data_IF_274907279113
#
_entry.id   IF_274907279113
#
_cell.length_a   1.000
_cell.length_b   1.000
_cell.length_c   1.000
_cell.angle_alpha   90.00
_cell.angle_beta   90.00
_cell.angle_gamma   90.00
#
_symmetry.space_group_name_H-M   'P 1'
#
loop_
_entity.id
_entity.type
_entity.pdbx_description
1 polymer ?
#
# COMPACT_ATOMS: atom_id res chain seq x y z
N UNK A 1 -29.83 9.93 -3.67
CA UNK A 1 -30.26 9.30 -3.06
C UNK A 1 -29.48 9.29 -1.05
N UNK A 2 -29.57 8.89 0.06
CA UNK A 2 -29.42 9.43 1.14
C UNK A 2 -29.24 8.22 2.13
N UNK A 3 -28.59 7.34 2.99
CA UNK A 3 -28.58 6.31 3.77
C UNK A 3 -27.90 6.57 5.06
N UNK A 4 -28.33 5.88 6.00
CA UNK A 4 -27.33 5.97 7.70
C UNK A 4 -26.56 4.85 7.64
N UNK A 5 -25.26 4.73 7.98
CA UNK A 5 -24.43 3.66 7.68
C UNK A 5 -24.87 3.06 9.38
N UNK A 6 -25.53 3.12 10.19
CA UNK A 6 -26.11 2.99 11.49
C UNK A 6 -26.97 1.56 11.23
N UNK A 7 -27.91 1.73 9.73
CA UNK A 7 -28.85 0.76 8.88
C UNK A 7 -27.97 0.15 8.24
N UNK A 8 -27.27 0.65 7.09
CA UNK A 8 -26.41 0.45 6.25
C UNK A 8 -27.33 -0.31 5.13
N UNK A 9 -28.75 0.50 5.40
CA UNK A 9 -29.57 0.10 3.98
C UNK A 9 -29.84 1.27 3.16
N UNK A 10 -29.27 0.60 1.88
CA UNK A 10 -28.19 1.05 0.89
C UNK A 10 -28.99 1.07 -0.59
N UNK A 11 -30.18 0.01 -0.57
CA UNK A 11 -30.71 -0.58 -1.89
C UNK A 11 -29.92 -1.24 -3.03
N UNK A 12 -28.64 -1.04 -3.29
CA UNK A 12 -27.54 -1.59 -3.71
C UNK A 12 -27.19 -2.31 -3.73
N UNK A 13 -26.72 -3.21 -4.84
CA UNK A 13 -26.38 -4.40 -4.73
C UNK A 13 -24.73 -5.12 -3.97
N UNK A 14 -24.14 -4.22 -3.75
CA UNK A 14 -23.21 -4.03 -3.07
C UNK A 14 -22.40 -2.60 -2.37
N UNK A 15 -22.17 -2.76 -1.23
CA UNK A 15 -21.69 -1.72 -0.43
C UNK A 15 -20.85 -0.47 -0.81
N UNK A 16 -21.09 0.71 -1.39
CA UNK A 16 -20.74 1.81 -2.17
C UNK A 16 -19.55 2.30 -1.56
N UNK A 17 -19.44 2.61 0.04
CA UNK A 17 -18.43 3.19 0.37
C UNK A 17 -17.01 3.25 -0.22
N UNK A 18 -16.24 1.55 -0.38
CA UNK A 18 -15.20 1.46 -0.85
C UNK A 18 -15.24 2.25 -2.42
N UNK A 19 -16.35 2.06 -3.43
CA UNK A 19 -16.24 2.95 -4.66
C UNK A 19 -16.20 4.46 -4.52
N UNK A 20 -16.94 4.92 -3.77
CA UNK A 20 -16.43 6.31 -3.49
C UNK A 20 -15.52 6.63 -3.12
N UNK A 21 -14.68 6.05 -2.31
CA UNK A 21 -13.70 6.42 -1.57
C UNK A 21 -12.64 6.12 -2.34
N UNK A 22 -12.21 6.58 -3.40
CA UNK A 22 -11.39 5.73 -5.09
C UNK A 22 -11.32 7.13 -6.15
N UNK A 23 -9.85 6.97 -6.92
CA UNK A 23 -9.06 6.11 -6.44
C UNK A 23 -8.22 6.01 -5.30
N UNK A 24 -7.93 4.97 -4.56
CA UNK A 24 -6.97 4.31 -4.03
C UNK A 24 -5.64 3.57 -4.27
N UNK A 25 -4.29 4.82 -3.72
CA UNK A 25 -2.88 4.15 -4.39
C UNK A 25 -2.63 2.85 -3.06
N UNK A 26 -2.26 2.07 -3.79
CA UNK A 26 -1.94 0.68 -3.44
C UNK A 26 -0.48 0.70 -2.59
N UNK A 27 -0.66 0.17 -1.54
CA UNK A 27 0.58 0.24 -0.74
C UNK A 27 1.12 -1.27 -0.62
N UNK A 28 1.86 -1.54 -1.27
CA UNK A 28 2.69 -2.96 -1.39
C UNK A 28 3.72 -3.07 -0.90
N UNK A 29 3.08 -3.76 0.38
CA UNK A 29 3.77 -3.65 1.73
C UNK A 29 5.09 -4.79 1.49
N UNK A 30 6.49 -4.42 1.62
CA UNK A 30 7.29 -5.19 2.01
C UNK A 30 7.70 -5.32 3.24
N UNK A 31 7.58 -6.68 3.70
CA UNK A 31 8.04 -6.45 5.37
C UNK A 31 8.53 -8.07 5.49
N UNK A 32 9.85 -7.97 6.77
CA UNK A 32 10.42 -9.39 7.21
C UNK A 32 10.29 -9.42 8.70
N UNK A 33 9.78 -10.84 8.89
CA UNK A 33 9.57 -11.35 10.24
C UNK A 33 10.89 -11.75 10.89
N UNK A 34 10.83 -11.44 12.40
CA UNK A 34 12.12 -11.81 13.14
C UNK A 34 12.94 -12.96 13.45
N UNK A 35 12.01 -13.96 11.91
CA UNK A 35 12.83 -15.06 12.08
C UNK A 35 13.24 -15.34 10.40
N UNK A 36 12.97 -13.90 9.68
CA UNK A 36 13.84 -14.02 8.70
C UNK A 36 12.93 -14.35 8.04
N UNK A 37 11.77 -14.64 7.86
CA UNK A 37 10.81 -15.18 6.45
C UNK A 37 10.21 -13.71 5.94
N UNK A 38 9.73 -13.75 4.66
CA UNK A 38 10.00 -12.01 3.69
C UNK A 38 7.86 -12.26 3.65
N UNK A 39 7.93 -11.24 3.86
CA UNK A 39 6.39 -10.99 3.08
C UNK A 39 6.46 -10.02 2.50
N UNK A 40 4.84 -10.10 1.22
CA UNK A 40 4.38 -9.05 0.11
C UNK A 40 3.42 -8.88 0.34
N UNK A 41 2.89 -7.75 0.56
CA UNK A 41 0.92 -7.89 0.58
C UNK A 41 0.62 -6.47 0.41
N UNK A 42 -0.24 -6.35 -1.02
CA UNK A 42 -1.08 -4.93 -1.29
C UNK A 42 -1.56 -4.45 -0.42
N UNK A 43 -2.02 -3.55 -0.02
CA UNK A 43 -3.08 -2.47 0.72
C UNK A 43 -3.76 -1.39 -0.02
N UNK A 44 -5.15 -1.49 0.58
CA UNK A 44 -5.77 -0.14 -0.28
C UNK A 44 -6.08 0.86 0.49
N UNK A 45 -6.06 0.86 1.61
CA UNK A 45 -6.21 1.36 2.50
C UNK A 45 -4.68 1.85 2.83
N UNK A 46 -4.01 2.91 2.01
CA UNK A 46 -2.89 3.48 1.96
C UNK A 46 -2.89 4.77 1.71
N UNK A 47 -1.98 5.55 2.04
CA UNK A 47 -1.60 7.28 1.81
C UNK A 47 -0.29 7.37 2.08
N UNK A 48 -0.33 8.72 1.95
CA UNK A 48 0.70 10.23 2.13
C UNK A 48 -0.14 10.59 3.10
N UNK A 49 0.14 10.54 4.37
CA UNK A 49 -0.30 11.58 5.57
C UNK A 49 0.52 12.60 5.75
N UNK A 50 1.73 12.95 5.71
CA UNK A 50 2.37 14.13 5.93
C UNK A 50 4.09 14.04 5.01
N UNK A 51 3.87 15.48 4.38
CA UNK A 51 5.21 15.63 3.64
C UNK A 51 6.35 15.95 4.84
N UNK A 52 6.37 16.99 5.86
CA UNK A 52 7.71 17.39 6.63
C UNK A 52 7.23 16.82 7.92
N UNK A 53 7.62 15.62 8.52
CA UNK A 53 8.13 14.69 8.06
C UNK A 53 7.32 13.83 6.95
N UNK A 54 8.25 13.44 5.77
CA UNK A 54 7.15 12.38 5.03
C UNK A 54 6.76 11.27 5.76
N UNK A 55 5.54 11.04 5.74
CA UNK A 55 4.92 9.74 7.07
C UNK A 55 3.97 9.23 5.52
N UNK A 56 4.07 8.28 5.46
CA UNK A 56 2.89 7.43 4.74
C UNK A 56 2.39 6.56 5.70
N UNK A 57 1.32 5.72 5.53
CA UNK A 57 -0.02 4.62 6.39
C UNK A 57 -0.35 3.35 5.53
N UNK A 58 -0.19 2.81 6.12
CA UNK A 58 -1.21 1.44 5.73
C UNK A 58 -2.21 0.91 6.32
N UNK A 59 -3.41 0.71 6.26
CA UNK A 59 -3.92 -0.40 7.53
C UNK A 59 -4.19 -1.31 7.07
N UNK A 60 -4.50 -2.84 8.12
CA UNK A 60 -4.72 -3.72 7.37
C UNK A 60 -5.45 -4.37 8.62
N UNK A 61 -6.76 -4.92 7.93
CA UNK A 61 -8.08 -5.89 8.71
C UNK A 61 -7.37 -7.27 9.28
N UNK A 62 -7.51 -6.68 10.28
CA UNK A 62 -6.55 -7.84 11.23
C UNK A 62 -5.23 -7.64 11.28
N UNK A 63 -4.49 -8.70 12.19
CA UNK A 63 -3.30 -9.02 12.57
C UNK A 63 -2.47 -9.72 11.57
N UNK A 64 -2.27 -9.37 10.10
CA UNK A 64 -1.99 -9.79 9.31
C UNK A 64 -0.45 -10.04 9.13
N UNK A 65 0.27 -11.13 8.35
CA UNK A 65 1.95 -10.84 8.13
C UNK A 65 2.47 -9.59 8.67
N UNK A 66 1.73 -8.76 7.41
CA UNK A 66 2.59 -7.55 7.57
C UNK A 66 2.47 -6.75 8.98
N UNK A 67 1.53 -6.65 9.21
CA UNK A 67 0.76 -5.57 10.27
C UNK A 67 1.88 -6.44 11.43
N UNK A 68 2.16 -8.22 11.82
CA UNK A 68 2.65 -8.46 12.15
C UNK A 68 4.39 -8.35 12.57
N UNK A 69 5.03 -8.34 11.74
CA UNK A 69 5.89 -8.57 11.01
C UNK A 69 6.52 -6.59 11.20
N UNK A 70 5.65 -5.73 10.81
CA UNK A 70 5.78 -4.62 11.07
C UNK A 70 5.91 -4.19 12.74
N UNK A 71 5.31 -4.89 13.29
CA UNK A 71 4.97 -4.33 14.65
C UNK A 71 6.18 -5.27 15.52
N UNK A 72 6.69 -6.17 14.97
CA UNK A 72 7.59 -6.68 15.83
C UNK A 72 9.27 -6.41 15.13
N UNK A 73 9.44 -5.42 14.00
CA UNK A 73 10.42 -5.04 13.51
C UNK A 73 10.90 -3.57 13.62
N UNK A 74 9.63 -2.99 13.00
CA UNK A 74 9.57 -1.56 12.83
C UNK A 74 9.64 -0.72 12.06
N UNK A 75 10.44 -1.65 11.14
CA UNK A 75 10.14 -1.21 9.84
C UNK A 75 9.29 -2.03 8.42
N UNK A 76 9.27 -1.34 7.51
CA UNK A 76 8.44 -2.25 5.73
C UNK A 76 9.23 -1.12 4.51
N UNK A 77 9.21 -1.73 3.56
CA UNK A 77 9.15 -1.44 2.31
C UNK A 77 7.69 -0.54 1.54
N UNK A 78 7.38 -0.19 0.79
CA UNK A 78 6.29 0.68 -0.11
C UNK A 78 6.71 0.55 -1.38
N UNK A 79 5.86 0.00 -2.41
CA UNK A 79 6.27 -0.27 -3.83
C UNK A 79 5.54 -0.03 -4.68
N UNK A 80 5.68 1.43 -5.54
CA UNK A 80 4.91 1.09 -6.49
C UNK A 80 4.26 0.06 -7.48
N UNK A 81 3.16 0.09 -7.58
CA UNK A 81 2.54 -0.95 -8.34
C UNK A 81 2.30 0.07 -9.59
N UNK A 82 3.10 -0.67 -11.05
CA UNK A 82 2.99 -0.05 -12.02
C UNK A 82 2.05 -1.60 -13.13
N UNK A 83 1.41 -0.75 -14.14
CA UNK A 83 0.29 -1.38 -14.81
C UNK A 83 1.25 -3.06 -15.09
N UNK A 84 2.53 -2.94 -15.32
CA UNK A 84 3.08 -4.02 -15.51
C UNK A 84 3.58 -5.35 -14.51
N UNK A 85 3.37 -4.76 -13.38
CA UNK A 85 3.07 -5.59 -12.26
C UNK A 85 1.85 -5.65 -11.31
N UNK A 86 1.09 -5.22 -11.93
CA UNK A 86 -0.49 -5.88 -11.64
C UNK A 86 -0.76 -7.08 -11.58
N UNK A 87 -0.52 -7.79 -12.25
CA UNK A 87 -1.15 -9.48 -12.43
C UNK A 87 0.34 -10.19 -10.66
N UNK A 88 1.04 -9.53 -10.65
CA UNK A 88 2.29 -10.26 -9.80
C UNK A 88 1.46 -9.64 -8.41
N UNK A 89 1.28 -8.53 -8.45
CA UNK A 89 0.92 -7.81 -7.35
C UNK A 89 -0.64 -8.88 -7.01
N UNK A 90 -1.34 -8.76 -7.86
CA UNK A 90 -2.79 -9.63 -7.37
C UNK A 90 -2.14 -10.87 -6.89
N UNK A 91 -1.36 -11.62 -7.20
CA UNK A 91 -1.10 -13.03 -6.78
C UNK A 91 0.09 -12.58 -5.63
N UNK A 92 0.48 -12.07 -5.32
CA UNK A 92 0.83 -11.56 -3.97
C UNK A 92 -0.02 -11.56 -2.66
N UNK A 93 -1.12 -11.64 -3.32
CA UNK A 93 -2.60 -10.74 -2.41
C UNK A 93 -3.02 -11.97 -1.52
N UNK A 94 -3.24 -13.65 -2.35
CA UNK A 94 -3.68 -14.94 -2.00
C UNK A 94 -3.44 -14.80 -0.31
N UNK A 95 -4.63 -16.06 -0.09
CA UNK A 95 -4.33 -16.00 1.99
C UNK A 95 -3.78 -17.00 1.47
N UNK A 96 -2.19 -16.67 2.37
CA UNK A 96 -1.19 -18.06 2.38
C UNK A 96 -0.73 -18.22 3.80
N UNK A 97 -0.67 -19.43 4.47
CA UNK A 97 -0.22 -19.10 5.78
C UNK A 97 1.04 -18.67 5.78
N UNK A 98 1.27 -18.14 6.92
CA UNK A 98 2.44 -17.22 7.92
C UNK A 98 3.57 -17.86 7.74
N UNK A 99 4.45 -17.14 6.71
CA UNK A 99 5.88 -17.62 6.52
C UNK A 99 6.21 -18.59 5.22
N UNK A 100 5.11 -18.23 4.03
CA UNK A 100 4.77 -18.27 2.84
C UNK A 100 5.70 -17.08 2.48
N UNK A 101 6.43 -17.41 1.16
CA UNK A 101 7.20 -15.80 0.45
C UNK A 101 6.63 -15.39 -0.57
N UNK A 102 5.30 -14.57 -0.61
CA UNK A 102 4.94 -13.90 -1.75
C UNK A 102 5.74 -13.44 -2.91
N UNK A 103 7.16 -13.03 -2.61
CA UNK A 103 8.35 -12.46 -3.93
C UNK A 103 8.10 -13.99 -4.54
N UNK A 104 8.21 -14.81 -3.92
CA UNK A 104 8.90 -16.37 -4.49
C UNK A 104 7.49 -16.96 -5.47
N UNK A 105 6.33 -16.82 -4.92
CA UNK A 105 4.70 -16.88 -5.53
C UNK A 105 4.77 -16.18 -6.78
N UNK A 106 4.73 -15.13 -6.81
CA UNK A 106 4.48 -13.93 -7.65
C UNK A 106 5.57 -13.85 -8.82
N UNK A 107 6.80 -14.28 -8.49
CA UNK A 107 7.71 -14.41 -9.40
C UNK A 107 8.53 -12.99 -9.31
N UNK A 108 8.80 -12.54 -8.25
CA UNK A 108 9.59 -11.17 -7.97
C UNK A 108 10.96 -11.36 -7.40
N UNK A 109 11.52 -10.57 -7.69
CA UNK A 109 13.03 -9.92 -6.78
C UNK A 109 12.68 -9.81 -5.60
N UNK A 110 12.99 -9.96 -4.38
CA UNK A 110 13.26 -9.64 -3.14
C UNK A 110 14.65 -9.39 -3.27
N UNK A 111 14.58 -7.85 -3.68
CA UNK A 111 15.90 -7.03 -3.24
C UNK A 111 16.31 -6.42 -1.81
N UNK A 112 17.05 -6.70 -1.64
CA UNK A 112 17.47 -5.75 0.10
C UNK A 112 17.25 -4.39 0.19
N UNK A 113 16.70 -3.86 1.36
CA UNK A 113 16.40 -2.17 1.34
C UNK A 113 18.02 -1.81 1.71
N UNK A 114 18.25 -0.23 1.97
CA UNK A 114 19.53 0.05 2.00
C UNK A 114 19.54 0.82 3.21
N UNK A 115 18.44 1.21 4.06
CA UNK A 115 18.40 1.85 5.44
C UNK A 115 17.36 0.81 6.55
N UNK A 116 17.02 -0.26 5.64
CA UNK A 116 16.09 -0.77 6.84
C UNK A 116 16.67 -2.17 7.04
N UNK A 117 15.87 -3.50 7.52
CA UNK A 117 16.18 -4.42 6.63
C UNK A 117 14.65 -5.59 6.53
N UNK A 118 14.19 -4.98 5.57
CA UNK A 118 13.06 -5.26 5.06
C UNK A 118 13.67 -5.32 2.91
N UNK A 119 12.50 -6.12 2.70
CA UNK A 119 12.81 -6.28 0.80
C UNK A 119 11.74 -5.52 0.90
N UNK A 120 12.69 -5.10 -0.68
CA UNK A 120 11.46 -4.34 -1.42
C UNK A 120 11.11 -4.95 -3.09
N UNK A 121 10.05 -4.87 -3.70
CA UNK A 121 9.99 -5.64 -5.37
C UNK A 121 11.36 -4.62 -6.25
N UNK A 122 12.14 -5.83 -6.46
CA UNK A 122 13.35 -5.20 -7.73
C UNK A 122 13.02 -5.04 -9.05
N UNK A 123 11.33 -5.29 -9.18
CA UNK A 123 11.22 -4.62 -9.93
C UNK A 123 10.30 -3.32 -10.82
N UNK A 124 10.10 -2.85 -9.03
CA UNK A 124 9.73 -1.65 -9.30
C UNK A 124 10.04 -0.51 -9.24
N UNK A 125 9.59 1.09 -10.23
CA UNK A 125 9.70 1.72 -10.79
C UNK A 125 9.89 2.72 -9.06
N UNK A 126 9.42 2.65 -8.35
CA UNK A 126 10.08 3.31 -7.12
C UNK A 126 9.32 2.37 -5.84
N UNK A 127 10.45 2.81 -4.95
CA UNK A 127 10.05 2.14 -3.36
C UNK A 127 10.22 3.40 -2.16
N UNK A 128 9.60 3.10 -0.97
CA UNK A 128 10.09 4.28 -0.11
C UNK A 128 10.39 2.76 1.29
N UNK A 129 11.49 3.58 1.39
CA UNK A 129 12.13 2.37 2.71
C UNK A 129 11.41 3.14 4.20
N UNK A 130 10.67 2.39 4.82
CA UNK A 130 9.58 3.14 6.07
C UNK A 130 10.11 2.60 7.71
N UNK A 131 10.86 4.16 8.56
CA UNK A 131 10.32 3.06 10.38
C UNK A 131 9.34 3.57 10.81
N UNK A 132 8.60 2.95 11.59
CA UNK A 132 7.55 2.64 11.99
C UNK A 132 7.61 4.02 12.98
N UNK A 133 6.60 4.96 12.84
CA UNK A 133 6.22 5.97 13.43
C UNK A 133 5.39 5.41 14.88
N UNK A 134 4.15 4.88 14.17
CA UNK A 134 2.92 4.41 15.31
C UNK A 134 1.95 3.43 14.88
N UNK A 135 1.53 2.71 15.66
CA UNK A 135 0.47 1.63 15.08
C UNK A 135 -0.70 2.12 16.35
N UNK A 136 -1.99 2.10 15.65
CA UNK A 136 -3.25 2.31 16.60
C UNK A 136 -3.80 1.48 15.25
N UNK A 137 -5.21 1.00 16.76
CA UNK A 137 -6.52 0.97 16.29
C UNK A 137 -7.47 1.86 15.53
N UNK A 138 -8.05 2.10 14.97
CA UNK A 138 -8.72 3.26 14.82
C UNK A 138 -9.98 3.07 15.68
N UNK A 139 -10.71 4.11 16.33
CA UNK A 139 -11.72 4.00 17.20
C UNK A 139 -13.42 4.51 16.21
N UNK A 140 -14.05 3.95 16.65
CA UNK A 140 -15.92 4.60 16.39
C UNK A 140 -15.99 5.67 17.23
N UNK A 141 -17.41 5.91 17.20
CA UNK A 141 -18.07 6.76 17.76
C UNK A 141 -18.25 6.33 19.47
N UNK A 142 -18.78 5.30 19.13
CA UNK A 142 -18.71 4.47 20.92
C UNK A 142 -17.74 4.42 21.41
N UNK A 143 -16.18 4.51 21.24
CA UNK A 143 -15.17 4.28 21.32
C UNK A 143 -14.39 3.07 21.37
N UNK A 144 -14.67 2.40 20.94
CA UNK A 144 -14.42 0.62 20.44
C UNK A 144 -13.35 0.65 18.99
N UNK A 145 -12.55 0.35 19.56
CA UNK A 145 -11.33 -0.36 18.18
C UNK A 145 -12.21 -0.87 17.29
N UNK A 146 -11.81 -0.37 15.95
CA UNK A 146 -12.21 -0.95 14.87
C UNK A 146 -11.04 -2.56 14.79
N UNK A 147 -11.65 -3.49 13.69
CA UNK A 147 -10.88 -4.11 13.42
C UNK A 147 -9.40 -4.00 12.27
N UNK A 148 -9.12 -3.18 12.18
CA UNK A 148 -8.25 -2.55 11.77
C UNK A 148 -6.75 -2.00 12.35
N UNK A 149 -5.73 -2.32 12.01
CA UNK A 149 -4.26 -1.28 12.10
C UNK A 149 -4.18 -1.07 11.31
N UNK A 150 -3.58 0.35 12.02
CA UNK A 150 -3.40 1.52 10.84
C UNK A 150 -1.71 1.25 11.63
N UNK A 151 -0.48 1.55 10.58
CA UNK A 151 0.42 1.96 11.03
C UNK A 151 1.24 3.23 9.93
N UNK A 152 1.65 3.84 11.12
CA UNK A 152 2.45 4.91 10.05
C UNK A 152 3.90 5.02 10.14
N UNK A 153 4.15 4.89 8.82
CA UNK A 153 5.93 5.14 8.99
C UNK A 153 6.20 6.34 8.31
N UNK A 154 7.43 6.54 9.06
CA UNK A 154 8.62 8.01 8.41
C UNK A 154 8.99 7.06 7.31
N UNK A 155 9.41 7.87 5.99
CA UNK A 155 10.18 7.77 4.86
C UNK A 155 11.34 7.96 5.02
N UNK A 156 12.51 6.99 4.99
CA UNK A 156 13.89 7.26 5.55
C UNK A 156 14.13 6.96 4.31
N UNK A 157 14.01 6.48 3.16
CA UNK A 157 15.03 6.23 1.51
C UNK A 157 14.06 6.14 0.81
N UNK A 158 14.52 6.56 -0.65
CA UNK A 158 13.41 6.30 -1.95
C UNK A 158 14.37 6.16 -2.73
N UNK A 159 14.00 5.14 -3.48
CA UNK A 159 14.49 3.93 -4.67
C UNK A 159 13.48 5.20 -6.29
N UNK A 160 14.02 5.33 -6.77
CA UNK A 160 13.54 5.36 -8.27
C UNK A 160 14.24 5.05 -9.31
N UNK A 161 13.81 3.90 -10.36
CA UNK A 161 13.69 3.78 -11.45
C UNK A 161 13.95 4.99 -12.05
N UNK A 162 15.62 5.22 -13.10
CA UNK A 162 15.88 6.17 -13.53
C UNK A 162 15.05 6.27 -14.70
N UNK A 163 14.55 5.29 -14.96
CA UNK A 163 14.17 4.56 -16.39
C UNK A 163 12.65 5.96 -16.59
N UNK A 164 12.14 6.13 -15.48
CA UNK A 164 10.67 7.15 -15.62
C UNK A 164 11.03 8.49 -15.23
N UNK A 165 12.22 8.93 -15.03
CA UNK A 165 12.91 10.47 -15.13
C UNK A 165 13.08 11.05 -16.26
N UNK A 166 11.86 11.77 -16.80
CA UNK A 166 12.37 12.80 -17.97
C UNK A 166 11.84 14.55 -17.86
N UNK A 167 13.15 14.94 -17.71
CA UNK A 167 13.25 16.65 -17.85
C UNK A 167 13.23 16.52 -16.19
N UNK A 168 13.82 15.86 -15.47
CA UNK A 168 14.46 16.32 -13.89
C UNK A 168 13.08 16.10 -13.00
N UNK A 169 11.71 15.64 -13.49
CA UNK A 169 10.64 15.21 -13.19
C UNK A 169 10.45 13.86 -13.70
N UNK A 170 9.43 13.06 -12.51
CA UNK A 170 9.41 11.46 -12.38
C UNK A 170 7.77 11.80 -13.59
N UNK A 171 8.20 11.12 -14.39
CA UNK A 171 7.02 11.12 -15.60
C UNK A 171 6.21 9.95 -15.10
N UNK A 172 4.99 10.12 -14.30
CA UNK A 172 4.06 9.28 -14.58
C UNK A 172 2.94 8.59 -15.05
N UNK A 173 3.32 9.26 -16.10
CA UNK A 173 2.50 8.50 -17.57
C UNK A 173 3.53 7.20 -18.20
N UNK A 174 4.77 7.35 -17.90
CA UNK A 174 5.35 5.71 -18.32
C UNK A 174 5.69 5.14 -16.87
N UNK A 175 5.67 5.84 -15.96
CA UNK A 175 5.60 4.81 -14.23
C UNK A 175 4.32 4.24 -14.25
N UNK A 176 3.28 4.39 -14.83
CA UNK A 176 1.72 3.81 -15.52
C UNK A 176 0.93 3.26 -13.58
N UNK A 177 1.30 4.10 -13.02
CA UNK A 177 0.58 3.62 -11.30
C UNK A 177 -0.48 3.06 -11.60
N UNK A 178 -1.15 2.24 -10.57
CA UNK A 178 -2.41 1.81 -10.76
C UNK A 178 -2.66 1.83 -9.07
N UNK A 179 -4.09 2.22 -9.16
CA UNK A 179 -4.95 2.38 -8.14
C UNK A 179 -6.04 1.37 -8.09
N UNK A 180 -6.86 0.83 -6.83
CA UNK A 180 -7.97 0.28 -6.83
C UNK A 180 -8.75 1.33 -6.93
N UNK A 181 -10.23 0.87 -7.17
CA UNK A 181 -11.22 1.83 -7.09
C UNK A 181 -12.18 0.84 -6.22
N UNK A 182 -13.58 1.20 -7.00
CA UNK A 182 -14.65 -0.16 -6.36
C UNK A 182 -14.41 -1.79 -6.53
N UNK A 183 -14.54 -2.33 -5.64
CA UNK A 183 -15.60 -3.66 -5.75
C UNK A 183 -13.97 -4.25 -6.71
N UNK A 184 -13.88 -5.20 -7.84
CA UNK A 184 -13.26 -5.32 -8.21
C UNK A 184 -12.33 -4.84 -8.91
N UNK A 185 -12.59 -3.40 -9.09
CA UNK A 185 -12.25 -2.41 -10.25
C UNK A 185 -11.31 -1.49 -9.61
N UNK A 186 -9.98 -1.78 -11.17
CA UNK A 186 -8.61 -0.56 -10.66
C UNK A 186 -8.67 -0.22 -12.17
N UNK A 187 -7.90 0.76 -11.71
CA UNK A 187 -7.56 2.37 -12.85
C UNK A 187 -5.97 2.42 -12.95
N UNK A 188 -5.58 2.74 -14.16
CA UNK A 188 -4.06 3.33 -14.33
C UNK A 188 -4.14 4.86 -14.37
N UNK A 189 -3.18 5.27 -13.68
CA UNK A 189 -2.82 6.69 -14.10
C UNK A 189 -1.96 6.54 -15.21
N UNK A 190 -2.40 6.66 -15.97
CA UNK A 190 -2.00 7.43 -17.27
C UNK A 190 -2.00 8.30 -17.78
N UNK A 191 -3.48 8.55 -17.85
CA UNK A 191 -4.37 9.83 -18.08
C UNK A 191 -3.87 11.31 -17.58
N UNK A 192 -2.75 12.17 -17.50
CA UNK A 192 -2.42 13.08 -16.37
C UNK A 192 -2.57 14.58 -17.14
N UNK A 193 -3.02 15.72 -16.29
CA UNK A 193 -3.65 16.56 -16.80
C UNK A 193 -2.61 17.87 -15.80
N UNK A 194 -2.19 19.11 -15.95
CA UNK A 194 -2.11 19.44 -14.86
C UNK A 194 -3.13 21.16 -14.90
N UNK A 195 -3.04 21.19 -14.03
CA UNK A 195 -3.57 22.16 -13.11
C UNK A 195 -3.05 23.41 -11.77
N UNK A 196 -3.02 24.45 -12.43
CA UNK A 196 -2.42 25.53 -11.99
C UNK A 196 -3.37 25.82 -10.70
N UNK A 197 -2.78 26.08 -9.37
CA UNK A 197 -3.68 26.45 -8.38
C UNK A 197 -3.62 28.18 -8.34
N UNK A 198 -4.82 28.35 -8.05
CA UNK A 198 -5.06 29.91 -8.17
C UNK A 198 -4.10 30.82 -7.48
#
# INVERSE_FOLDING_TARGET
>A
MFYSTDSNWHGLARDPFKAIVAPRPIGWIGSKGRDGSLNLSPYSFFNAVSDRPKLVMFSSSGRKDSARNVEETGVFTTNLVSRNLVEKMNHSSIAAPYGVNEFELAGLTAAPAKLIDAPYVGEAFAVLECRVTEILQPKGLDGQPSDNIMVIGQVVGIHIDETIIRDGRLDMALARPVARMGYMDYAEGSDVFEMMRP
#
